data_IF_734404811733
#
_entry.id   IF_734404811733
#
_cell.length_a   1.000
_cell.length_b   1.000
_cell.length_c   1.000
_cell.angle_alpha   90.00
_cell.angle_beta   90.00
_cell.angle_gamma   90.00
#
_symmetry.space_group_name_H-M   'P 1'
#
loop_
_entity.id
_entity.type
_entity.pdbx_description
1 polymer ?
2 non-polymer ?
3 non-polymer ?
4 water ?
#
# COMPACT_ATOMS: atom_id res chain seq x y z
N UNK A 15 14.49 31.16 -0.75
CA UNK A 15 15.19 31.06 0.52
C UNK A 15 14.31 31.47 1.70
N UNK A 16 14.94 31.95 2.77
CA UNK A 16 14.22 32.39 3.96
C UNK A 16 14.67 33.77 4.40
N UNK A 17 15.24 34.53 3.47
CA UNK A 17 15.85 35.83 3.79
C UNK A 17 14.82 36.97 3.80
N UNK A 18 13.54 36.63 3.97
CA UNK A 18 12.48 37.62 4.05
C UNK A 18 11.26 37.07 4.78
N UNK A 19 11.50 36.20 5.75
CA UNK A 19 10.43 35.63 6.57
C UNK A 19 10.49 36.11 8.02
N UNK A 20 9.37 36.68 8.52
CA UNK A 20 9.22 37.21 9.88
C UNK A 20 9.73 36.26 10.95
N UNK A 21 10.18 36.80 12.07
CA UNK A 21 10.73 35.99 13.15
C UNK A 21 9.66 35.08 13.76
N UNK A 22 8.42 35.55 13.78
CA UNK A 22 7.31 34.74 14.30
C UNK A 22 7.20 33.42 13.54
N UNK A 23 7.29 33.50 12.22
CA UNK A 23 7.18 32.32 11.37
C UNK A 23 8.45 31.47 11.36
N UNK A 24 9.61 32.11 11.35
CA UNK A 24 10.88 31.38 11.38
C UNK A 24 11.03 30.54 12.64
N UNK A 25 10.41 30.99 13.73
CA UNK A 25 10.45 30.25 14.99
C UNK A 25 9.54 29.05 14.94
N UNK A 26 8.42 29.18 14.23
CA UNK A 26 7.49 28.08 14.02
C UNK A 26 8.05 27.06 13.05
N UNK A 27 8.74 27.53 12.02
CA UNK A 27 9.36 26.65 11.05
C UNK A 27 10.49 25.85 11.69
N UNK A 28 11.15 26.44 12.67
CA UNK A 28 12.23 25.74 13.38
C UNK A 28 11.69 24.62 14.27
N UNK A 29 10.52 24.86 14.87
CA UNK A 29 9.90 23.84 15.73
C UNK A 29 9.29 22.71 14.90
N UNK A 30 8.62 23.07 13.82
CA UNK A 30 8.09 22.09 12.89
C UNK A 30 9.21 21.23 12.32
N UNK A 31 10.34 21.84 12.02
CA UNK A 31 11.51 21.10 11.55
C UNK A 31 11.98 20.09 12.59
N UNK A 32 12.04 20.50 13.85
CA UNK A 32 12.57 19.65 14.91
C UNK A 32 11.68 18.45 15.22
N UNK A 33 10.38 18.59 15.02
CA UNK A 33 9.45 17.52 15.34
C UNK A 33 9.26 16.59 14.15
N UNK A 34 9.40 17.12 12.94
CA UNK A 34 9.19 16.34 11.73
C UNK A 34 10.49 15.81 11.14
N UNK A 35 11.59 16.06 11.83
CA UNK A 35 12.86 15.47 11.45
C UNK A 35 13.07 14.20 12.24
N UNK A 36 13.42 13.12 11.55
CA UNK A 36 13.70 11.83 12.20
C UNK A 36 15.13 11.41 11.89
N UNK A 37 16.00 11.44 12.89
CA UNK A 37 17.40 11.12 12.66
C UNK A 37 17.65 9.62 12.50
N UNK A 38 18.89 9.25 12.23
CA UNK A 38 19.26 7.86 11.97
C UNK A 38 19.16 6.99 13.22
N UNK A 39 19.37 7.60 14.38
CA UNK A 39 19.32 6.85 15.63
C UNK A 39 17.90 6.40 15.92
N UNK A 40 16.94 7.27 15.64
CA UNK A 40 15.52 6.95 15.83
C UNK A 40 15.04 5.91 14.82
N UNK A 41 15.49 6.04 13.58
CA UNK A 41 15.15 5.07 12.55
C UNK A 41 15.62 3.68 12.94
N UNK A 42 16.85 3.59 13.44
CA UNK A 42 17.41 2.32 13.89
C UNK A 42 16.65 1.76 15.08
N UNK A 43 16.12 2.66 15.91
CA UNK A 43 15.30 2.28 17.05
C UNK A 43 13.98 1.68 16.58
N UNK A 44 13.30 2.38 15.68
CA UNK A 44 12.04 1.90 15.12
C UNK A 44 12.23 0.52 14.49
N UNK A 45 13.29 0.36 13.71
CA UNK A 45 13.56 -0.89 13.00
C UNK A 45 13.69 -2.10 13.94
N UNK A 46 14.41 -1.94 15.04
CA UNK A 46 14.61 -3.04 15.99
C UNK A 46 13.31 -3.56 16.58
N UNK A 47 12.41 -2.64 16.94
CA UNK A 47 11.12 -3.03 17.48
C UNK A 47 10.24 -3.57 16.36
N UNK A 48 10.45 -3.05 15.16
CA UNK A 48 9.74 -3.51 13.97
C UNK A 48 10.01 -5.00 13.76
N UNK A 49 11.26 -5.39 13.97
CA UNK A 49 11.65 -6.80 13.78
C UNK A 49 10.99 -7.70 14.82
N UNK A 50 10.92 -7.24 16.06
CA UNK A 50 10.24 -8.00 17.10
C UNK A 50 8.78 -8.20 16.76
N UNK A 51 8.13 -7.14 16.31
CA UNK A 51 6.72 -7.21 15.94
C UNK A 51 6.45 -8.12 14.73
N UNK A 52 7.43 -8.23 13.84
CA UNK A 52 7.32 -9.14 12.71
C UNK A 52 7.33 -10.58 13.20
N UNK A 53 8.25 -10.89 14.11
CA UNK A 53 8.33 -12.22 14.69
C UNK A 53 7.12 -12.54 15.55
N UNK A 54 6.71 -11.57 16.36
CA UNK A 54 5.57 -11.74 17.25
C UNK A 54 4.30 -12.04 16.47
N UNK A 55 4.17 -11.42 15.30
CA UNK A 55 2.99 -11.62 14.46
C UNK A 55 2.93 -13.00 13.81
N UNK A 56 4.02 -13.74 13.90
CA UNK A 56 4.09 -15.09 13.33
C UNK A 56 3.80 -16.16 14.38
N UNK A 57 3.67 -15.75 15.64
CA UNK A 57 3.34 -16.68 16.71
C UNK A 57 1.83 -16.82 16.88
N UNK A 58 1.40 -17.81 17.64
CA UNK A 58 -0.01 -18.06 17.86
C UNK A 58 -0.67 -16.93 18.64
N UNK A 59 0.05 -16.41 19.63
CA UNK A 59 -0.45 -15.30 20.44
C UNK A 59 -0.69 -14.08 19.54
N UNK A 60 0.08 -13.99 18.46
CA UNK A 60 -0.09 -12.92 17.48
C UNK A 60 0.55 -11.61 17.90
N UNK A 61 0.16 -10.54 17.20
CA UNK A 61 0.64 -9.21 17.49
C UNK A 61 -0.13 -8.22 16.64
N UNK A 62 0.20 -6.94 16.74
CA UNK A 62 -0.49 -5.93 15.96
C UNK A 62 -0.23 -6.03 14.46
N UNK A 63 0.88 -6.68 14.09
CA UNK A 63 1.15 -6.99 12.69
C UNK A 63 0.59 -8.37 12.34
N UNK A 64 -0.46 -8.39 11.51
CA UNK A 64 -1.19 -9.61 11.10
C UNK A 64 -0.30 -10.72 10.54
N UNK A 65 0.69 -10.39 9.71
CA UNK A 65 1.54 -11.41 9.09
C UNK A 65 0.70 -12.50 8.44
N UNK A 66 -0.19 -12.09 7.53
CA UNK A 66 -1.11 -13.01 6.86
C UNK A 66 -0.40 -13.82 5.75
N UNK A 67 -0.56 -15.15 5.76
CA UNK A 67 -0.03 -15.98 4.70
C UNK A 67 -0.68 -15.69 3.35
N UNK A 68 0.09 -15.76 2.27
CA UNK A 68 -0.41 -15.47 0.94
C UNK A 68 -0.72 -16.73 0.16
N UNK A 69 -0.26 -17.87 0.68
CA UNK A 69 -0.51 -19.18 0.07
C UNK A 69 0.10 -19.30 -1.31
N UNK A 70 1.28 -18.71 -1.44
CA UNK A 70 2.12 -18.91 -2.61
C UNK A 70 3.41 -19.56 -2.14
N UNK A 71 3.54 -20.86 -2.39
CA UNK A 71 4.66 -21.63 -1.85
C UNK A 71 5.74 -21.93 -2.87
N UNK A 72 5.81 -21.15 -3.95
CA UNK A 72 6.83 -21.35 -4.97
C UNK A 72 7.32 -20.03 -5.51
N UNK A 73 8.55 -20.04 -6.02
CA UNK A 73 9.04 -18.91 -6.79
C UNK A 73 8.69 -19.16 -8.25
N UNK A 74 8.16 -18.13 -8.93
CA UNK A 74 7.90 -18.21 -10.36
C UNK A 74 9.21 -18.46 -11.13
N UNK A 75 9.18 -19.41 -12.06
CA UNK A 75 10.39 -19.78 -12.80
C UNK A 75 10.43 -19.15 -14.18
N UNK A 76 9.26 -18.85 -14.72
CA UNK A 76 9.17 -18.27 -16.05
C UNK A 76 8.51 -19.24 -17.02
N UNK A 77 8.62 -20.53 -16.68
CA UNK A 77 8.05 -21.58 -17.52
C UNK A 77 6.52 -21.61 -17.38
N UNK A 78 5.98 -20.65 -16.64
CA UNK A 78 4.52 -20.58 -16.44
C UNK A 78 3.81 -20.09 -17.69
N UNK A 79 2.77 -20.81 -18.08
CA UNK A 79 2.01 -20.48 -19.27
C UNK A 79 0.50 -20.62 -19.06
N UNK A 80 -0.28 -19.92 -19.88
CA UNK A 80 -1.72 -20.00 -19.82
C UNK A 80 -2.42 -18.66 -19.96
N UNK A 81 -3.75 -18.70 -20.10
CA UNK A 81 -4.57 -17.50 -20.17
C UNK A 81 -5.30 -17.29 -18.85
N UNK A 82 -4.90 -16.25 -18.13
CA UNK A 82 -5.47 -15.98 -16.81
C UNK A 82 -6.07 -14.59 -16.73
N UNK A 83 -7.26 -14.51 -16.15
CA UNK A 83 -7.88 -13.22 -15.87
C UNK A 83 -7.41 -12.70 -14.52
N UNK A 84 -7.49 -11.39 -14.34
CA UNK A 84 -7.11 -10.76 -13.08
C UNK A 84 -7.83 -9.43 -12.92
N UNK A 85 -8.61 -9.28 -11.86
CA UNK A 85 -9.23 -8.00 -11.58
C UNK A 85 -8.52 -7.30 -10.43
N UNK A 86 -8.61 -5.98 -10.40
CA UNK A 86 -8.00 -5.19 -9.34
C UNK A 86 -8.96 -4.11 -8.86
N UNK A 87 -9.36 -4.21 -7.59
CA UNK A 87 -10.26 -3.22 -7.00
C UNK A 87 -9.50 -2.07 -6.37
N UNK A 88 -9.39 -0.97 -7.11
CA UNK A 88 -8.80 0.25 -6.59
C UNK A 88 -9.90 1.13 -6.02
N UNK A 89 -9.52 2.28 -5.47
CA UNK A 89 -10.49 3.21 -4.92
C UNK A 89 -11.07 4.11 -6.00
N UNK A 90 -10.34 4.25 -7.09
CA UNK A 90 -10.73 5.15 -8.17
C UNK A 90 -11.49 4.41 -9.29
N UNK A 91 -11.04 3.20 -9.63
CA UNK A 91 -11.70 2.42 -10.67
C UNK A 91 -11.28 0.95 -10.72
N UNK A 92 -12.18 0.12 -11.24
CA UNK A 92 -11.96 -1.32 -11.37
C UNK A 92 -11.13 -1.61 -12.61
N UNK A 93 -10.20 -2.55 -12.49
CA UNK A 93 -9.32 -2.88 -13.61
C UNK A 93 -9.35 -4.37 -13.94
N UNK A 94 -10.01 -4.70 -15.05
CA UNK A 94 -10.06 -6.08 -15.52
C UNK A 94 -8.91 -6.30 -16.50
N UNK A 95 -8.22 -7.43 -16.37
CA UNK A 95 -7.02 -7.69 -17.17
C UNK A 95 -6.94 -9.14 -17.66
N UNK A 96 -6.71 -9.32 -18.95
CA UNK A 96 -6.42 -10.63 -19.49
C UNK A 96 -4.92 -10.79 -19.64
N UNK A 97 -4.37 -11.89 -19.12
CA UNK A 97 -2.93 -12.11 -19.17
C UNK A 97 -2.57 -13.42 -19.85
N UNK A 98 -1.84 -13.32 -20.95
CA UNK A 98 -1.34 -14.49 -21.65
C UNK A 98 0.11 -14.73 -21.28
N UNK A 99 0.34 -15.62 -20.31
CA UNK A 99 1.68 -15.98 -19.91
C UNK A 99 2.30 -16.89 -20.97
N UNK A 100 3.21 -16.33 -21.76
CA UNK A 100 3.79 -17.04 -22.89
C UNK A 100 4.83 -18.08 -22.45
N UNK A 101 5.42 -17.87 -21.29
CA UNK A 101 6.47 -18.76 -20.81
C UNK A 101 7.84 -18.33 -21.29
N UNK A 102 7.86 -17.29 -22.12
CA UNK A 102 9.12 -16.70 -22.60
C UNK A 102 9.74 -15.82 -21.52
N UNK A 103 9.22 -15.95 -20.30
CA UNK A 103 9.66 -15.15 -19.16
C UNK A 103 9.07 -13.73 -19.19
N UNK A 104 8.14 -13.51 -20.11
CA UNK A 104 7.35 -12.28 -20.15
C UNK A 104 5.88 -12.59 -20.38
N UNK A 105 5.07 -11.55 -20.56
CA UNK A 105 3.63 -11.72 -20.68
C UNK A 105 2.99 -10.74 -21.65
N UNK A 106 1.79 -11.08 -22.11
CA UNK A 106 1.02 -10.23 -23.01
C UNK A 106 -0.33 -9.94 -22.37
N UNK A 107 -0.58 -8.68 -22.02
CA UNK A 107 -1.79 -8.33 -21.27
C UNK A 107 -2.74 -7.40 -22.03
N UNK A 108 -4.00 -7.84 -22.13
CA UNK A 108 -5.06 -7.01 -22.68
C UNK A 108 -5.94 -6.54 -21.54
N UNK A 109 -5.96 -5.24 -21.27
CA UNK A 109 -6.66 -4.74 -20.09
C UNK A 109 -7.78 -3.73 -20.37
N UNK A 110 -8.64 -3.51 -19.38
CA UNK A 110 -9.70 -2.52 -19.45
C UNK A 110 -9.78 -1.77 -18.14
N UNK A 111 -10.37 -0.57 -18.18
CA UNK A 111 -10.55 0.23 -16.98
C UNK A 111 -12.01 0.63 -16.86
N UNK A 112 -12.60 0.36 -15.70
CA UNK A 112 -13.99 0.71 -15.46
C UNK A 112 -14.10 1.66 -14.29
N UNK A 113 -14.43 2.92 -14.56
CA UNK A 113 -14.60 3.93 -13.53
C UNK A 113 -15.62 3.49 -12.48
N UNK A 114 -15.30 3.73 -11.21
CA UNK A 114 -16.24 3.49 -10.14
C UNK A 114 -17.25 4.63 -10.06
N UNK A 115 -18.55 4.28 -10.04
CA UNK A 115 -19.62 5.27 -9.85
C UNK A 115 -19.39 6.16 -8.63
N UNK A 116 -20.09 7.28 -8.56
CA UNK A 116 -19.89 8.28 -7.52
C UNK A 116 -19.74 7.73 -6.10
N UNK A 117 -20.86 7.39 -5.47
CA UNK A 117 -20.87 6.98 -4.07
C UNK A 117 -20.49 5.51 -3.85
N UNK A 118 -19.85 4.89 -4.83
CA UNK A 118 -19.56 3.45 -4.76
C UNK A 118 -18.67 3.05 -3.58
N UNK A 119 -17.54 3.76 -3.42
CA UNK A 119 -16.60 3.47 -2.36
C UNK A 119 -17.21 3.65 -0.97
N UNK A 120 -18.45 4.15 -0.94
CA UNK A 120 -19.07 4.53 0.31
C UNK A 120 -20.54 4.06 0.40
N UNK A 121 -20.97 3.32 -0.61
CA UNK A 121 -22.38 2.92 -0.75
C UNK A 121 -22.91 2.08 0.42
N UNK A 122 -24.19 2.28 0.74
CA UNK A 122 -24.84 1.53 1.80
C UNK A 122 -25.35 0.19 1.29
N UNK A 123 -25.54 0.11 -0.03
CA UNK A 123 -25.98 -1.14 -0.65
C UNK A 123 -24.78 -1.89 -1.22
N UNK A 124 -24.22 -2.80 -0.42
CA UNK A 124 -22.98 -3.47 -0.78
C UNK A 124 -23.12 -4.35 -2.02
N UNK A 125 -24.33 -4.81 -2.30
CA UNK A 125 -24.56 -5.69 -3.45
C UNK A 125 -24.24 -4.96 -4.76
N UNK A 126 -24.24 -3.64 -4.72
CA UNK A 126 -23.92 -2.86 -5.91
C UNK A 126 -22.46 -3.02 -6.31
N UNK A 127 -21.60 -3.16 -5.31
CA UNK A 127 -20.17 -3.32 -5.57
C UNK A 127 -19.88 -4.62 -6.33
N UNK A 128 -20.39 -5.73 -5.79
CA UNK A 128 -20.17 -7.02 -6.41
C UNK A 128 -20.90 -7.10 -7.75
N UNK A 129 -22.10 -6.53 -7.79
CA UNK A 129 -22.88 -6.50 -9.02
C UNK A 129 -22.14 -5.71 -10.09
N UNK A 130 -21.44 -4.66 -9.67
CA UNK A 130 -20.67 -3.84 -10.59
C UNK A 130 -19.49 -4.62 -11.15
N UNK A 131 -18.72 -5.25 -10.27
CA UNK A 131 -17.54 -6.01 -10.69
C UNK A 131 -17.93 -7.12 -11.67
N UNK A 132 -19.04 -7.80 -11.39
CA UNK A 132 -19.49 -8.91 -12.23
C UNK A 132 -19.93 -8.43 -13.61
N UNK A 133 -20.66 -7.32 -13.64
CA UNK A 133 -21.13 -6.77 -14.91
C UNK A 133 -19.97 -6.29 -15.78
N UNK A 134 -18.98 -5.68 -15.14
CA UNK A 134 -17.78 -5.20 -15.83
C UNK A 134 -16.98 -6.37 -16.40
N UNK A 135 -17.00 -7.50 -15.70
CA UNK A 135 -16.33 -8.70 -16.20
C UNK A 135 -16.99 -9.21 -17.47
N UNK A 136 -18.33 -9.13 -17.50
CA UNK A 136 -19.09 -9.62 -18.65
C UNK A 136 -18.86 -8.75 -19.89
N UNK A 137 -18.67 -7.45 -19.69
CA UNK A 137 -18.34 -6.55 -20.80
C UNK A 137 -16.98 -6.90 -21.39
N UNK A 138 -16.02 -7.16 -20.52
CA UNK A 138 -14.69 -7.55 -20.94
C UNK A 138 -14.74 -8.88 -21.70
N UNK A 139 -15.66 -9.74 -21.30
CA UNK A 139 -15.83 -11.05 -21.93
C UNK A 139 -16.37 -10.93 -23.35
N UNK A 140 -17.35 -10.07 -23.54
CA UNK A 140 -18.00 -9.93 -24.85
C UNK A 140 -17.14 -9.12 -25.81
N UNK A 141 -16.32 -8.20 -25.27
CA UNK A 141 -15.45 -7.38 -26.11
C UNK A 141 -14.19 -8.13 -26.54
N UNK A 142 -13.81 -9.14 -25.75
CA UNK A 142 -12.66 -9.97 -26.07
C UNK A 142 -13.11 -11.25 -26.77
N UNK A 143 -14.43 -11.41 -26.89
CA UNK A 143 -15.03 -12.56 -27.57
C UNK A 143 -14.63 -13.91 -26.96
N UNK A 144 -14.08 -13.88 -25.76
CA UNK A 144 -13.73 -15.09 -25.06
C UNK A 144 -14.89 -15.62 -24.21
N UNK A 145 -16.09 -15.59 -24.77
CA UNK A 145 -17.29 -16.10 -24.10
C UNK A 145 -17.70 -17.46 -24.66
N UNK A 146 -16.76 -18.13 -25.32
CA UNK A 146 -16.94 -19.54 -25.66
C UNK A 146 -16.47 -20.41 -24.51
N UNK A 147 -15.59 -21.36 -24.76
CA UNK A 147 -15.20 -22.19 -23.63
C UNK A 147 -13.94 -23.06 -23.56
N UNK A 149 -12.79 -22.64 -21.59
CA UNK A 149 -12.56 -23.65 -20.58
C UNK A 149 -13.13 -22.77 -19.51
N UNK A 150 -12.98 -23.12 -18.24
CA UNK A 150 -13.24 -22.14 -17.21
C UNK A 150 -11.99 -21.28 -16.98
N UNK A 151 -12.13 -19.97 -17.19
CA UNK A 151 -10.99 -19.06 -17.03
C UNK A 151 -10.67 -18.84 -15.56
N UNK A 152 -9.43 -19.19 -15.17
CA UNK A 152 -8.97 -18.91 -13.81
C UNK A 152 -8.96 -17.40 -13.58
N UNK A 153 -9.43 -16.96 -12.43
CA UNK A 153 -9.43 -15.55 -12.10
C UNK A 153 -8.58 -15.26 -10.87
N UNK A 154 -7.77 -14.21 -10.95
CA UNK A 154 -7.00 -13.73 -9.82
C UNK A 154 -7.56 -12.40 -9.34
N UNK A 155 -8.07 -12.39 -8.11
CA UNK A 155 -8.76 -11.23 -7.56
C UNK A 155 -7.86 -10.48 -6.58
N UNK A 156 -7.29 -9.36 -7.02
CA UNK A 156 -6.46 -8.54 -6.16
C UNK A 156 -7.33 -7.65 -5.28
N UNK A 157 -7.43 -8.01 -4.01
CA UNK A 157 -8.22 -7.26 -3.03
C UNK A 157 -7.28 -6.69 -1.97
N UNK A 158 -6.86 -5.45 -2.16
CA UNK A 158 -5.81 -4.87 -1.31
C UNK A 158 -6.32 -4.19 -0.04
N UNK A 159 -7.07 -4.95 0.75
CA UNK A 159 -7.57 -4.48 2.04
C UNK A 159 -7.35 -5.60 3.03
N UNK A 160 -7.21 -5.26 4.32
CA UNK A 160 -6.97 -6.31 5.32
C UNK A 160 -7.99 -7.45 5.20
N UNK A 161 -7.51 -8.66 5.04
CA UNK A 161 -8.38 -9.82 4.93
C UNK A 161 -7.58 -11.07 5.28
N UNK A 162 -7.93 -11.70 6.39
CA UNK A 162 -7.27 -12.94 6.79
C UNK A 162 -7.68 -14.06 5.83
N UNK A 163 -6.73 -14.92 5.48
CA UNK A 163 -7.03 -16.06 4.63
C UNK A 163 -6.34 -17.35 5.08
N UNK A 164 -7.13 -18.40 5.25
CA UNK A 164 -6.65 -19.72 5.64
C UNK A 164 -6.45 -20.60 4.40
N UNK A 165 -6.73 -20.04 3.24
CA UNK A 165 -6.47 -20.69 1.96
C UNK A 165 -6.47 -19.59 0.91
N UNK A 166 -5.82 -19.85 -0.23
CA UNK A 166 -5.62 -18.80 -1.21
C UNK A 166 -6.91 -18.22 -1.79
N UNK A 167 -7.92 -19.05 -1.97
CA UNK A 167 -9.18 -18.56 -2.53
C UNK A 167 -10.19 -18.15 -1.46
N UNK A 168 -9.69 -17.42 -0.47
CA UNK A 168 -10.51 -16.92 0.61
C UNK A 168 -9.98 -15.55 1.02
N UNK A 169 -10.87 -14.67 1.45
CA UNK A 169 -10.47 -13.34 1.88
C UNK A 169 -11.51 -12.73 2.79
N UNK A 170 -11.36 -12.96 4.09
CA UNK A 170 -12.32 -12.42 5.05
C UNK A 170 -11.94 -11.01 5.47
N UNK A 171 -12.71 -10.06 4.96
CA UNK A 171 -12.45 -8.64 5.14
C UNK A 171 -12.35 -8.28 6.62
N UNK A 172 -11.21 -7.74 7.01
CA UNK A 172 -10.99 -7.32 8.39
C UNK A 172 -11.58 -5.95 8.64
N UNK A 173 -11.20 -4.99 7.80
CA UNK A 173 -11.65 -3.62 7.92
C UNK A 173 -11.38 -2.86 6.63
N UNK A 174 -12.25 -1.92 6.28
CA UNK A 174 -12.05 -1.09 5.10
C UNK A 174 -10.99 -0.03 5.38
N UNK A 175 -10.20 0.30 4.36
CA UNK A 175 -9.22 1.37 4.46
C UNK A 175 -9.20 2.16 3.15
N UNK A 176 -8.34 3.16 3.09
CA UNK A 176 -8.14 3.94 1.87
C UNK A 176 -9.42 4.60 1.32
N UNK A 177 -10.29 5.03 2.22
CA UNK A 177 -11.47 5.77 1.84
C UNK A 177 -12.72 4.93 1.62
N UNK A 178 -12.59 3.61 1.74
CA UNK A 178 -13.73 2.73 1.56
C UNK A 178 -14.57 2.63 2.82
N UNK A 179 -15.89 2.64 2.64
CA UNK A 179 -16.80 2.45 3.76
C UNK A 179 -18.11 1.86 3.26
N UNK A 180 -18.16 0.54 3.23
CA UNK A 180 -19.37 -0.17 2.82
C UNK A 180 -19.84 -1.05 3.97
N UNK A 181 -21.14 -0.96 4.31
CA UNK A 181 -21.80 -1.52 5.49
C UNK A 181 -21.50 -2.99 5.83
N UNK A 182 -22.10 -3.92 5.09
CA UNK A 182 -22.14 -5.31 5.55
C UNK A 182 -21.15 -6.27 4.89
N UNK A 183 -19.91 -5.81 4.70
CA UNK A 183 -18.90 -6.65 4.06
C UNK A 183 -17.83 -7.10 5.05
N UNK A 184 -17.59 -6.29 6.09
CA UNK A 184 -16.56 -6.62 7.06
C UNK A 184 -16.89 -7.90 7.83
N UNK A 185 -15.87 -8.69 8.11
CA UNK A 185 -16.03 -9.95 8.80
C UNK A 185 -16.60 -11.02 7.89
N UNK A 186 -16.58 -10.75 6.59
CA UNK A 186 -17.18 -11.64 5.61
C UNK A 186 -16.17 -12.09 4.56
N UNK A 187 -16.33 -13.31 4.07
CA UNK A 187 -15.52 -13.76 2.95
C UNK A 187 -15.97 -13.06 1.67
N UNK A 188 -15.05 -12.33 1.07
CA UNK A 188 -15.33 -11.55 -0.13
C UNK A 188 -15.46 -12.44 -1.37
N UNK A 189 -14.73 -13.55 -1.40
CA UNK A 189 -14.70 -14.40 -2.58
C UNK A 189 -16.06 -14.99 -2.99
N UNK A 190 -16.79 -15.60 -2.05
CA UNK A 190 -18.10 -16.16 -2.40
C UNK A 190 -19.07 -15.06 -2.81
N UNK A 191 -18.89 -13.87 -2.26
CA UNK A 191 -19.73 -12.74 -2.61
C UNK A 191 -19.62 -12.45 -4.11
N UNK A 192 -18.41 -12.53 -4.63
CA UNK A 192 -18.16 -12.26 -6.04
C UNK A 192 -18.44 -13.50 -6.88
N UNK A 193 -18.12 -14.66 -6.34
CA UNK A 193 -18.23 -15.89 -7.10
C UNK A 193 -19.68 -16.22 -7.45
N UNK A 194 -20.57 -16.13 -6.47
CA UNK A 194 -21.96 -16.48 -6.74
C UNK A 194 -22.71 -15.37 -7.47
N UNK A 195 -22.02 -14.27 -7.72
CA UNK A 195 -22.54 -13.22 -8.57
C UNK A 195 -22.14 -13.51 -10.03
N UNK A 196 -20.94 -14.05 -10.20
CA UNK A 196 -20.44 -14.50 -11.49
C UNK A 196 -21.28 -15.65 -12.02
N UNK A 197 -21.64 -16.57 -11.14
CA UNK A 197 -22.40 -17.76 -11.54
C UNK A 197 -23.85 -17.45 -11.86
N UNK A 198 -24.37 -16.35 -11.32
CA UNK A 198 -25.72 -15.91 -11.66
C UNK A 198 -25.80 -15.48 -13.12
N UNK A 199 -24.67 -15.00 -13.64
CA UNK A 199 -24.62 -14.54 -15.02
C UNK A 199 -24.04 -15.65 -15.90
N UNK A 200 -23.81 -16.81 -15.29
CA UNK A 200 -23.27 -17.97 -15.99
C UNK A 200 -21.98 -17.67 -16.75
N UNK A 201 -21.18 -16.76 -16.21
CA UNK A 201 -19.87 -16.46 -16.77
C UNK A 201 -18.91 -17.61 -16.48
N UNK A 202 -18.10 -17.98 -17.49
CA UNK A 202 -17.13 -19.08 -17.40
C UNK A 202 -15.88 -18.70 -16.61
N UNK A 203 -16.06 -18.03 -15.47
CA UNK A 203 -14.95 -17.64 -14.61
C UNK A 203 -14.98 -18.42 -13.31
N UNK A 204 -13.79 -18.69 -12.76
CA UNK A 204 -13.69 -19.21 -11.41
C UNK A 204 -12.60 -18.48 -10.64
N UNK A 205 -12.94 -17.98 -9.47
CA UNK A 205 -11.96 -17.34 -8.62
C UNK A 205 -11.04 -18.39 -8.02
N UNK A 206 -9.81 -18.44 -8.52
CA UNK A 206 -8.85 -19.44 -8.07
C UNK A 206 -7.97 -18.91 -6.94
N UNK A 207 -7.89 -17.58 -6.81
CA UNK A 207 -7.03 -16.95 -5.82
C UNK A 207 -7.43 -15.54 -5.43
N UNK A 208 -7.36 -15.26 -4.13
CA UNK A 208 -7.50 -13.92 -3.59
C UNK A 208 -6.09 -13.42 -3.25
N UNK A 209 -5.67 -12.31 -3.85
CA UNK A 209 -4.29 -11.86 -3.70
C UNK A 209 -4.19 -10.41 -3.20
N UNK A 210 -3.21 -10.15 -2.34
CA UNK A 210 -2.95 -8.79 -1.88
C UNK A 210 -2.01 -8.08 -2.83
N UNK A 211 -2.28 -6.80 -3.11
CA UNK A 211 -1.49 -6.03 -4.07
C UNK A 211 0.03 -6.10 -3.82
N UNK A 212 0.45 -6.12 -2.56
CA UNK A 212 1.88 -6.20 -2.24
C UNK A 212 2.44 -7.57 -2.60
N UNK A 213 1.60 -8.60 -2.50
CA UNK A 213 2.03 -9.95 -2.83
C UNK A 213 2.09 -10.16 -4.33
N UNK A 214 1.07 -9.68 -5.04
CA UNK A 214 1.07 -9.73 -6.50
C UNK A 214 2.27 -9.01 -7.03
N UNK A 215 2.64 -7.91 -6.37
CA UNK A 215 3.84 -7.14 -6.69
C UNK A 215 5.12 -7.94 -6.43
N UNK A 216 5.18 -8.56 -5.25
CA UNK A 216 6.30 -9.41 -4.89
C UNK A 216 6.57 -10.47 -5.96
N UNK A 217 5.50 -11.04 -6.52
CA UNK A 217 5.62 -12.14 -7.48
C UNK A 217 5.84 -11.68 -8.92
N UNK A 218 5.12 -10.63 -9.32
CA UNK A 218 5.26 -10.09 -10.67
C UNK A 218 6.71 -9.64 -10.90
N UNK A 219 7.33 -9.12 -9.86
CA UNK A 219 8.69 -8.61 -9.95
C UNK A 219 9.73 -9.73 -9.90
N UNK A 220 9.47 -10.75 -9.10
CA UNK A 220 10.38 -11.88 -9.03
C UNK A 220 10.39 -12.63 -10.36
N UNK A 221 9.24 -12.58 -11.03
CA UNK A 221 9.05 -13.23 -12.32
C UNK A 221 10.05 -12.71 -13.35
N UNK A 222 10.46 -11.46 -13.19
CA UNK A 222 11.35 -10.82 -14.16
C UNK A 222 12.61 -10.29 -13.49
N UNK A 223 12.78 -10.59 -12.22
CA UNK A 223 13.96 -10.19 -11.46
C UNK A 223 14.09 -11.09 -10.25
N UNK A 224 14.89 -12.16 -10.38
CA UNK A 224 15.09 -13.16 -9.34
C UNK A 224 15.77 -12.58 -8.10
N UNK A 225 16.24 -11.35 -8.19
CA UNK A 225 16.90 -10.69 -7.06
C UNK A 225 15.89 -9.95 -6.19
N UNK A 226 14.61 -10.06 -6.54
CA UNK A 226 13.54 -9.42 -5.80
C UNK A 226 13.35 -10.06 -4.42
N UNK A 227 13.60 -9.28 -3.37
CA UNK A 227 13.57 -9.78 -1.99
C UNK A 227 12.27 -9.40 -1.28
N UNK A 228 11.57 -8.40 -1.82
CA UNK A 228 10.40 -7.86 -1.17
C UNK A 228 9.58 -7.08 -2.18
N UNK A 229 8.27 -7.05 -1.97
CA UNK A 229 7.38 -6.22 -2.77
C UNK A 229 6.67 -5.25 -1.85
N UNK A 230 6.94 -3.96 -2.00
CA UNK A 230 6.36 -2.94 -1.13
C UNK A 230 5.46 -1.98 -1.89
N UNK A 231 4.51 -1.40 -1.17
CA UNK A 231 3.63 -0.39 -1.74
C UNK A 231 3.70 0.91 -0.94
N UNK A 232 4.20 1.95 -1.60
CA UNK A 232 4.15 3.30 -1.06
C UNK A 232 3.03 4.02 -1.78
N UNK A 233 1.78 3.71 -1.44
CA UNK A 233 0.65 4.30 -2.14
C UNK A 233 -0.31 5.03 -1.22
N UNK A 234 -1.59 5.00 -1.59
CA UNK A 234 -2.64 5.57 -0.74
C UNK A 234 -2.71 4.75 0.54
N UNK A 235 -2.01 3.62 0.54
CA UNK A 235 -1.82 2.81 1.72
C UNK A 235 -0.41 2.27 1.68
N UNK A 236 0.10 1.80 2.81
CA UNK A 236 1.43 1.21 2.83
C UNK A 236 1.37 -0.23 3.34
N UNK A 237 2.22 -1.07 2.76
CA UNK A 237 2.26 -2.48 3.08
C UNK A 237 3.47 -3.11 2.38
N UNK A 238 3.87 -4.29 2.83
CA UNK A 238 5.00 -4.97 2.24
C UNK A 238 4.84 -6.48 2.34
N UNK A 239 5.20 -7.17 1.26
CA UNK A 239 5.16 -8.63 1.23
C UNK A 239 6.56 -9.17 0.97
N UNK A 240 6.81 -10.40 1.42
CA UNK A 240 8.09 -11.04 1.20
C UNK A 240 7.96 -12.56 1.28
N UNK A 241 8.92 -13.27 0.72
CA UNK A 241 8.97 -14.71 0.82
C UNK A 241 9.63 -15.14 2.11
N UNK A 242 8.91 -15.90 2.93
CA UNK A 242 9.47 -16.45 4.15
C UNK A 242 9.65 -17.95 3.93
N UNK A 243 9.88 -18.69 5.01
CA UNK A 243 9.88 -20.14 4.95
C UNK A 243 8.84 -20.68 5.93
N UNK A 244 8.15 -21.73 5.53
CA UNK A 244 7.05 -22.28 6.33
C UNK A 244 7.44 -22.53 7.79
N UNK A 245 8.65 -23.04 7.99
CA UNK A 245 9.12 -23.42 9.31
C UNK A 245 9.16 -22.22 10.25
N UNK A 246 9.36 -21.04 9.67
CA UNK A 246 9.43 -19.81 10.45
C UNK A 246 8.07 -19.38 10.95
N UNK A 247 7.03 -19.79 10.23
CA UNK A 247 5.65 -19.41 10.57
C UNK A 247 5.05 -20.35 11.61
N UNK A 248 5.36 -20.06 12.87
CA UNK A 248 4.97 -20.91 14.00
C UNK A 248 3.47 -21.19 14.09
N UNK A 249 2.66 -20.19 13.81
CA UNK A 249 1.21 -20.32 13.97
C UNK A 249 0.57 -21.34 13.01
N UNK A 250 1.29 -21.70 11.96
CA UNK A 250 0.82 -22.71 11.02
C UNK A 250 1.34 -24.09 11.40
N UNK A 251 1.91 -24.18 12.60
CA UNK A 251 2.47 -25.43 13.12
C UNK A 251 1.37 -26.48 13.27
N UNK A 252 1.51 -27.57 12.52
CA UNK A 252 0.58 -28.68 12.60
C UNK A 252 -0.80 -28.36 12.08
N UNK A 253 -0.87 -27.50 11.07
CA UNK A 253 -2.13 -27.15 10.43
C UNK A 253 -2.00 -27.29 8.92
N UNK A 254 -0.91 -27.92 8.49
CA UNK A 254 -0.62 -28.02 7.07
C UNK A 254 -0.48 -29.48 6.62
N UNK A 255 -0.73 -29.72 5.33
CA UNK A 255 -0.57 -31.04 4.74
C UNK A 255 0.90 -31.35 4.46
N UNK A 256 1.18 -32.59 4.11
CA UNK A 256 2.56 -33.03 3.87
C UNK A 256 3.10 -32.53 2.53
N UNK A 257 2.23 -31.94 1.72
CA UNK A 257 2.65 -31.37 0.45
C UNK A 257 3.11 -29.92 0.62
N UNK A 258 3.11 -29.47 1.87
CA UNK A 258 3.69 -28.18 2.22
C UNK A 258 4.74 -28.37 3.32
N UNK A 259 5.95 -28.77 2.92
CA UNK A 259 7.11 -29.07 3.79
C UNK A 259 7.64 -27.83 4.51
N UNK A 260 8.54 -28.03 5.47
CA UNK A 260 9.04 -26.95 6.31
C UNK A 260 10.02 -26.01 5.58
N UNK A 261 10.74 -26.52 4.60
CA UNK A 261 11.70 -25.72 3.85
C UNK A 261 11.02 -24.95 2.70
N UNK A 262 9.71 -25.03 2.66
CA UNK A 262 8.91 -24.44 1.60
C UNK A 262 8.82 -22.91 1.74
N UNK A 263 8.88 -22.20 0.61
CA UNK A 263 8.69 -20.75 0.61
C UNK A 263 7.22 -20.43 0.84
N UNK A 264 6.95 -19.24 1.36
CA UNK A 264 5.59 -18.81 1.62
C UNK A 264 5.54 -17.30 1.59
N UNK A 265 4.80 -16.76 0.63
CA UNK A 265 4.63 -15.32 0.53
C UNK A 265 3.82 -14.80 1.72
N UNK A 266 4.39 -13.86 2.46
CA UNK A 266 3.72 -13.25 3.59
C UNK A 266 3.22 -11.86 3.26
N UNK A 267 1.92 -11.64 3.49
CA UNK A 267 1.35 -10.30 3.45
C UNK A 267 1.40 -9.71 4.85
N UNK A 268 2.42 -8.89 5.11
CA UNK A 268 2.69 -8.39 6.44
C UNK A 268 1.52 -7.64 7.04
N UNK A 269 0.88 -6.79 6.24
CA UNK A 269 -0.12 -5.85 6.74
C UNK A 269 0.45 -5.03 7.87
N UNK A 270 1.68 -4.53 7.69
CA UNK A 270 2.37 -3.85 8.77
C UNK A 270 2.05 -2.37 8.90
N UNK A 271 1.01 -1.93 8.21
CA UNK A 271 0.49 -0.59 8.42
C UNK A 271 -0.11 -0.46 9.80
N UNK A 272 -0.25 -1.59 10.48
CA UNK A 272 -0.81 -1.62 11.83
C UNK A 272 0.29 -1.63 12.86
N UNK A 273 1.54 -1.56 12.41
CA UNK A 273 2.70 -1.60 13.29
C UNK A 273 2.66 -0.52 14.36
N UNK A 274 2.99 -0.92 15.59
CA UNK A 274 3.05 0.00 16.73
C UNK A 274 1.74 0.72 17.03
N UNK A 275 0.63 -0.03 17.00
CA UNK A 275 -0.64 0.51 17.45
C UNK A 275 -0.63 0.73 18.97
N UNK A 276 0.41 0.22 19.62
CA UNK A 276 0.60 0.38 21.05
C UNK A 276 1.30 1.71 21.32
N UNK A 277 1.87 2.29 20.27
CA UNK A 277 2.55 3.57 20.34
C UNK A 277 3.73 3.55 21.30
N UNK A 278 4.74 2.75 21.00
CA UNK A 278 5.88 2.59 21.90
C UNK A 278 7.20 3.03 21.28
N UNK A 279 7.23 3.26 19.97
CA UNK A 279 8.48 3.66 19.32
C UNK A 279 8.33 4.79 18.30
N UNK A 280 7.24 4.80 17.55
CA UNK A 280 7.04 5.79 16.51
C UNK A 280 7.04 7.19 17.11
N UNK A 281 7.74 8.14 16.46
CA UNK A 281 7.86 9.52 16.91
C UNK A 281 6.61 10.33 16.60
N UNK A 282 5.47 9.92 17.14
CA UNK A 282 4.22 10.63 16.91
C UNK A 282 4.22 11.98 17.62
N UNK A 283 3.73 12.99 16.92
CA UNK A 283 3.63 14.33 17.47
C UNK A 283 2.16 14.62 17.78
N UNK A 284 1.89 15.81 18.32
CA UNK A 284 0.52 16.18 18.64
C UNK A 284 -0.35 16.20 17.39
N UNK A 285 0.26 16.50 16.25
CA UNK A 285 -0.46 16.56 14.98
C UNK A 285 -0.77 15.14 14.50
N UNK A 286 0.12 14.22 14.78
CA UNK A 286 -0.10 12.81 14.44
C UNK A 286 -1.24 12.27 15.28
N UNK A 287 -1.12 12.46 16.60
CA UNK A 287 -2.18 12.08 17.52
C UNK A 287 -3.51 12.66 17.07
N UNK A 288 -3.51 13.93 16.68
CA UNK A 288 -4.71 14.59 16.20
C UNK A 288 -5.32 13.86 15.01
N UNK A 289 -4.50 13.54 14.02
CA UNK A 289 -4.98 12.83 12.83
C UNK A 289 -5.65 11.52 13.22
N UNK A 290 -5.02 10.82 14.17
CA UNK A 290 -5.51 9.53 14.63
C UNK A 290 -6.85 9.66 15.33
N UNK A 291 -6.92 10.57 16.29
CA UNK A 291 -8.13 10.75 17.10
C UNK A 291 -9.34 11.07 16.24
N UNK A 292 -9.14 11.80 15.17
CA UNK A 292 -10.25 12.26 14.35
C UNK A 292 -10.57 11.33 13.19
N UNK A 293 -9.73 10.32 12.98
CA UNK A 293 -9.93 9.36 11.91
C UNK A 293 -11.03 8.38 12.26
N UNK A 294 -11.69 7.80 11.23
CA UNK A 294 -12.79 6.84 11.36
C UNK A 294 -12.58 5.83 12.49
N UNK A 295 -11.45 5.12 12.47
CA UNK A 295 -11.15 4.17 13.55
C UNK A 295 -9.80 4.44 14.20
N UNK A 296 -9.81 5.27 15.26
CA UNK A 296 -8.62 5.64 16.04
C UNK A 296 -7.97 4.44 16.72
N UNK A 297 -6.65 4.48 16.87
CA UNK A 297 -5.91 3.38 17.46
C UNK A 297 -5.49 2.35 16.43
N UNK A 298 -5.87 2.59 15.18
CA UNK A 298 -5.54 1.69 14.08
C UNK A 298 -4.48 2.29 13.15
N UNK A 299 -3.82 1.44 12.38
CA UNK A 299 -2.90 1.88 11.35
C UNK A 299 -1.97 3.00 11.81
N UNK A 300 -1.32 2.82 12.95
CA UNK A 300 -0.43 3.84 13.50
C UNK A 300 0.67 4.19 12.52
N UNK A 301 1.36 3.17 12.03
CA UNK A 301 2.46 3.33 11.09
C UNK A 301 1.97 3.91 9.78
N UNK A 302 0.85 3.38 9.30
CA UNK A 302 0.29 3.81 8.02
C UNK A 302 -0.20 5.26 8.06
N UNK A 303 -0.83 5.66 9.16
CA UNK A 303 -1.36 7.01 9.28
C UNK A 303 -0.29 8.10 9.17
N UNK A 304 0.97 7.74 9.38
CA UNK A 304 2.03 8.75 9.31
C UNK A 304 3.05 8.52 8.19
N UNK A 305 2.70 7.68 7.22
CA UNK A 305 3.55 7.45 6.07
C UNK A 305 2.71 7.27 4.80
N UNK A 306 1.40 7.13 4.98
CA UNK A 306 0.50 6.79 3.89
C UNK A 306 0.04 8.03 3.15
N UNK A 307 -0.18 7.87 1.83
CA UNK A 307 -0.67 8.96 1.01
C UNK A 307 -2.04 9.45 1.42
N UNK A 308 -2.83 8.57 2.02
CA UNK A 308 -4.18 8.90 2.41
C UNK A 308 -4.23 9.95 3.51
N UNK A 309 -3.19 9.98 4.34
CA UNK A 309 -3.18 10.86 5.51
C UNK A 309 -2.22 12.05 5.41
N UNK A 310 -1.34 12.05 4.41
CA UNK A 310 -0.32 13.10 4.30
C UNK A 310 -0.92 14.50 4.22
N UNK A 311 -2.01 14.64 3.46
CA UNK A 311 -2.68 15.92 3.31
C UNK A 311 -3.48 16.33 4.54
N UNK A 312 -4.02 15.33 5.24
CA UNK A 312 -4.74 15.58 6.49
C UNK A 312 -3.80 16.20 7.54
N UNK A 313 -2.56 15.74 7.56
CA UNK A 313 -1.53 16.33 8.41
C UNK A 313 -1.32 17.81 8.13
N UNK A 314 -1.13 18.13 6.85
CA UNK A 314 -0.93 19.51 6.43
C UNK A 314 -2.11 20.37 6.87
N UNK A 315 -3.32 19.83 6.67
CA UNK A 315 -4.56 20.54 6.99
C UNK A 315 -4.62 20.93 8.47
N UNK A 316 -4.24 19.99 9.33
CA UNK A 316 -4.31 20.24 10.78
C UNK A 316 -3.24 21.22 11.25
N UNK A 317 -2.04 21.12 10.71
CA UNK A 317 -0.99 22.07 11.06
C UNK A 317 -1.40 23.47 10.64
N UNK A 318 -1.99 23.58 9.45
CA UNK A 318 -2.47 24.87 8.96
C UNK A 318 -3.55 25.42 9.86
N UNK A 319 -4.48 24.56 10.28
CA UNK A 319 -5.58 24.98 11.14
C UNK A 319 -5.08 25.43 12.53
N UNK A 320 -4.14 24.67 13.11
CA UNK A 320 -3.66 25.02 14.44
C UNK A 320 -2.80 26.29 14.42
N UNK A 321 -2.05 26.48 13.34
CA UNK A 321 -1.24 27.68 13.20
C UNK A 321 -2.12 28.90 13.00
N UNK A 322 -3.29 28.69 12.39
CA UNK A 322 -4.25 29.76 12.23
C UNK A 322 -4.94 30.11 13.54
N UNK A 323 -5.41 29.09 14.24
CA UNK A 323 -6.03 29.26 15.55
C UNK A 323 -4.97 29.51 16.61
N UNK A 324 -4.07 30.43 16.31
CA UNK A 324 -2.96 30.75 17.19
C UNK A 324 -2.45 32.11 16.76
N UNK A 325 -3.19 32.71 15.83
CA UNK A 325 -2.90 34.04 15.33
C UNK A 325 -1.49 34.15 14.80
N UNK A 326 -1.17 33.34 13.80
CA UNK A 326 0.19 33.27 13.30
C UNK A 326 0.22 33.19 11.78
N UNK A 327 -0.93 32.83 11.20
CA UNK A 327 -1.00 32.48 9.80
C UNK A 327 -2.43 32.51 9.29
N UNK A 328 -2.61 32.95 8.06
CA UNK A 328 -3.93 33.04 7.44
C UNK A 328 -4.90 33.85 8.29
N UNK A 329 -4.40 34.93 8.88
CA UNK A 329 -5.21 35.79 9.74
C UNK A 329 -6.34 36.46 8.97
N UNK A 330 -7.54 36.36 9.53
CA UNK A 330 -8.71 37.02 8.96
C UNK A 330 -8.99 36.52 7.54
N UNK A 331 -8.89 35.20 7.39
CA UNK A 331 -9.20 34.54 6.12
C UNK A 331 -10.32 33.54 6.36
N UNK A 332 -11.05 33.20 5.30
CA UNK A 332 -12.12 32.22 5.42
C UNK A 332 -11.60 30.80 5.25
N UNK A 333 -11.53 30.07 6.35
CA UNK A 333 -11.05 28.69 6.32
C UNK A 333 -12.23 27.73 6.31
N UNK A 334 -13.37 28.21 5.81
CA UNK A 334 -14.58 27.41 5.75
C UNK A 334 -14.35 26.12 4.96
N UNK A 335 -13.59 26.22 3.87
CA UNK A 335 -13.33 25.07 3.01
C UNK A 335 -12.27 24.13 3.58
N UNK A 336 -11.27 24.70 4.25
CA UNK A 336 -10.21 23.89 4.87
C UNK A 336 -10.66 23.16 6.12
N UNK A 337 -11.87 23.48 6.60
CA UNK A 337 -12.39 22.87 7.82
C UNK A 337 -12.92 21.46 7.57
N UNK A 338 -13.17 21.14 6.30
CA UNK A 338 -13.67 19.81 5.94
C UNK A 338 -12.54 18.79 5.95
N UNK A 339 -12.68 17.75 6.79
CA UNK A 339 -11.66 16.70 6.93
C UNK A 339 -11.41 15.94 5.62
N UNK A 340 -10.13 15.69 5.34
CA UNK A 340 -9.72 14.92 4.17
C UNK A 340 -10.09 15.59 2.86
N UNK A 341 -10.18 16.92 2.88
CA UNK A 341 -10.39 17.67 1.66
C UNK A 341 -9.09 17.73 0.86
N UNK A 342 -7.97 17.80 1.58
CA UNK A 342 -6.65 17.79 0.97
C UNK A 342 -6.12 16.36 0.86
N UNK A 343 -5.92 15.89 -0.36
CA UNK A 343 -5.23 14.62 -0.60
C UNK A 343 -3.76 14.90 -0.86
N UNK A 344 -2.98 13.86 -1.17
CA UNK A 344 -1.54 14.02 -1.35
C UNK A 344 -1.13 14.86 -2.56
N UNK A 345 -2.07 15.10 -3.48
CA UNK A 345 -1.78 15.91 -4.65
C UNK A 345 -1.36 17.32 -4.24
N UNK A 346 -1.94 17.83 -3.17
CA UNK A 346 -1.63 19.16 -2.68
C UNK A 346 -0.18 19.30 -2.21
N UNK A 347 0.24 18.48 -1.23
CA UNK A 347 1.65 18.50 -0.82
C UNK A 347 2.57 18.27 -2.02
N UNK A 348 2.19 17.33 -2.88
CA UNK A 348 2.98 17.00 -4.06
C UNK A 348 3.13 18.19 -4.99
N UNK A 349 2.03 18.89 -5.25
CA UNK A 349 2.03 20.03 -6.17
C UNK A 349 2.70 21.25 -5.54
N UNK A 350 2.54 21.42 -4.24
CA UNK A 350 3.17 22.51 -3.50
C UNK A 350 4.69 22.34 -3.53
N UNK A 351 5.14 21.12 -3.32
CA UNK A 351 6.56 20.82 -3.36
C UNK A 351 7.08 20.91 -4.79
N UNK A 352 6.18 20.77 -5.76
CA UNK A 352 6.55 20.73 -7.17
C UNK A 352 6.55 22.11 -7.80
N UNK A 353 6.21 23.12 -7.00
CA UNK A 353 6.15 24.50 -7.44
C UNK A 353 7.54 24.99 -7.85
N UNK A 354 7.70 25.35 -9.14
CA UNK A 354 8.98 25.80 -9.73
C UNK A 354 9.23 27.30 -9.53
N UNK A 355 8.24 28.00 -9.00
CA UNK A 355 8.30 29.46 -8.94
C UNK A 355 8.91 30.01 -7.65
N UNK A 356 9.67 31.09 -7.80
CA UNK A 356 10.30 31.77 -6.68
C UNK A 356 9.26 32.20 -5.65
N UNK A 357 8.22 32.88 -6.12
CA UNK A 357 7.16 33.38 -5.26
C UNK A 357 6.07 32.33 -5.05
N UNK A 358 6.37 31.10 -5.45
CA UNK A 358 5.49 29.98 -5.23
C UNK A 358 4.09 30.29 -5.77
N UNK A 359 4.05 30.65 -7.04
CA UNK A 359 2.81 31.12 -7.64
C UNK A 359 1.83 29.98 -7.93
N UNK A 360 2.34 28.77 -8.08
CA UNK A 360 1.48 27.60 -8.22
C UNK A 360 0.71 27.38 -6.94
N UNK A 361 1.42 27.45 -5.82
CA UNK A 361 0.82 27.27 -4.49
C UNK A 361 -0.27 28.31 -4.25
N UNK A 362 0.06 29.55 -4.58
CA UNK A 362 -0.87 30.65 -4.43
C UNK A 362 -2.19 30.34 -5.12
N UNK A 363 -2.10 29.98 -6.40
CA UNK A 363 -3.26 29.65 -7.23
C UNK A 363 -4.14 28.56 -6.63
N UNK A 364 -3.51 27.61 -5.96
CA UNK A 364 -4.21 26.47 -5.38
C UNK A 364 -5.08 26.89 -4.18
N UNK A 365 -4.51 27.67 -3.28
CA UNK A 365 -5.25 28.10 -2.10
C UNK A 365 -6.34 29.10 -2.46
N UNK A 366 -6.15 29.83 -3.56
CA UNK A 366 -7.17 30.77 -4.04
C UNK A 366 -8.29 30.06 -4.78
N UNK A 367 -7.93 29.29 -5.81
CA UNK A 367 -8.93 28.60 -6.63
C UNK A 367 -9.68 27.51 -5.86
N UNK A 368 -8.93 26.73 -5.09
CA UNK A 368 -9.52 25.58 -4.41
C UNK A 368 -10.15 25.92 -3.06
N UNK A 369 -9.45 26.67 -2.22
CA UNK A 369 -9.92 26.91 -0.86
C UNK A 369 -10.39 28.35 -0.61
N UNK A 370 -10.13 29.23 -1.58
CA UNK A 370 -10.51 30.62 -1.45
C UNK A 370 -9.83 31.32 -0.28
N UNK A 371 -8.52 31.12 -0.16
CA UNK A 371 -7.74 31.76 0.90
C UNK A 371 -6.48 32.41 0.32
N UNK A 372 -6.24 33.67 0.70
CA UNK A 372 -5.07 34.38 0.24
C UNK A 372 -3.89 34.16 1.18
N UNK A 373 -2.71 34.01 0.60
CA UNK A 373 -1.50 33.80 1.38
C UNK A 373 -0.44 34.83 1.02
N UNK A 374 0.36 35.21 1.99
CA UNK A 374 1.52 36.05 1.72
C UNK A 374 2.65 35.15 1.21
N UNK A 375 3.75 35.75 0.77
CA UNK A 375 4.87 34.95 0.29
C UNK A 375 5.48 34.10 1.41
N UNK A 376 5.72 34.69 2.60
CA UNK A 376 6.29 33.91 3.71
C UNK A 376 5.36 32.81 4.21
N UNK A 377 4.05 32.98 4.03
CA UNK A 377 3.09 31.96 4.44
C UNK A 377 3.24 30.72 3.56
N UNK A 378 3.50 30.95 2.27
CA UNK A 378 3.74 29.87 1.33
C UNK A 378 5.15 29.29 1.52
N UNK A 379 6.09 30.11 1.97
CA UNK A 379 7.43 29.62 2.29
C UNK A 379 7.34 28.56 3.39
N UNK A 380 6.45 28.80 4.36
CA UNK A 380 6.24 27.89 5.48
C UNK A 380 5.46 26.66 5.05
N UNK A 381 4.39 26.86 4.31
CA UNK A 381 3.58 25.76 3.80
C UNK A 381 4.45 24.80 3.00
N UNK A 382 5.34 25.35 2.18
CA UNK A 382 6.21 24.57 1.31
C UNK A 382 7.22 23.76 2.12
N UNK A 383 7.83 24.40 3.11
CA UNK A 383 8.81 23.74 3.96
C UNK A 383 8.14 22.67 4.81
N UNK A 384 6.85 22.87 5.08
CA UNK A 384 6.07 21.90 5.84
C UNK A 384 5.82 20.65 5.02
N UNK A 385 5.44 20.84 3.76
CA UNK A 385 5.22 19.73 2.84
C UNK A 385 6.49 18.93 2.60
N UNK A 386 7.64 19.60 2.69
CA UNK A 386 8.92 18.92 2.55
C UNK A 386 9.17 18.03 3.76
N UNK A 387 8.89 18.56 4.95
CA UNK A 387 9.15 17.84 6.20
C UNK A 387 8.30 16.58 6.37
N UNK A 388 6.99 16.69 6.17
CA UNK A 388 6.10 15.54 6.37
C UNK A 388 6.29 14.51 5.27
N UNK A 389 6.73 14.95 4.10
CA UNK A 389 6.97 14.06 2.99
C UNK A 389 8.26 13.28 3.13
N UNK A 390 9.30 13.96 3.62
CA UNK A 390 10.59 13.32 3.87
C UNK A 390 10.52 12.36 5.03
N UNK A 391 9.76 12.73 6.06
CA UNK A 391 9.56 11.84 7.20
C UNK A 391 8.76 10.61 6.82
N UNK A 392 7.77 10.79 5.94
CA UNK A 392 6.98 9.68 5.44
C UNK A 392 7.89 8.67 4.75
N UNK A 393 8.84 9.16 3.99
CA UNK A 393 9.79 8.30 3.27
C UNK A 393 10.72 7.57 4.22
N UNK A 394 11.38 8.33 5.09
CA UNK A 394 12.33 7.76 6.05
C UNK A 394 11.69 6.72 6.97
N UNK A 395 10.43 6.94 7.35
CA UNK A 395 9.74 6.01 8.23
C UNK A 395 9.24 4.76 7.50
N UNK A 396 8.83 4.93 6.24
CA UNK A 396 8.28 3.84 5.45
C UNK A 396 9.31 2.77 5.12
N UNK A 397 10.57 3.16 4.97
CA UNK A 397 11.63 2.22 4.63
C UNK A 397 12.10 1.42 5.84
N UNK A 398 11.55 1.74 7.01
CA UNK A 398 11.86 0.99 8.22
C UNK A 398 11.29 -0.43 8.14
N UNK A 399 10.26 -0.61 7.32
CA UNK A 399 9.67 -1.92 7.11
C UNK A 399 10.53 -2.78 6.20
N UNK A 400 11.26 -2.13 5.29
CA UNK A 400 12.17 -2.82 4.37
C UNK A 400 13.40 -3.32 5.11
N UNK A 401 14.04 -2.42 5.87
CA UNK A 401 15.20 -2.80 6.65
C UNK A 401 14.86 -3.89 7.67
N UNK A 402 13.66 -3.81 8.25
CA UNK A 402 13.22 -4.78 9.25
C UNK A 402 13.05 -6.17 8.65
N UNK A 403 12.45 -6.25 7.47
CA UNK A 403 12.28 -7.54 6.80
C UNK A 403 13.61 -8.10 6.29
N UNK A 404 14.44 -7.24 5.72
CA UNK A 404 15.73 -7.68 5.19
C UNK A 404 16.66 -8.15 6.29
N UNK A 405 16.42 -7.72 7.52
CA UNK A 405 17.28 -8.07 8.65
C UNK A 405 16.75 -9.23 9.47
N UNK A 406 15.43 -9.40 9.49
CA UNK A 406 14.81 -10.57 10.12
C UNK A 406 15.18 -11.81 9.33
N UNK A 407 14.98 -11.76 8.02
CA UNK A 407 15.62 -12.70 7.12
C UNK A 407 17.04 -12.18 7.00
N UNK A 408 17.97 -13.01 6.53
CA UNK A 408 19.35 -12.57 6.48
C UNK A 408 19.74 -11.90 5.19
N UNK A 409 18.81 -11.15 4.59
CA UNK A 409 19.05 -10.56 3.27
C UNK A 409 20.18 -9.53 3.29
N UNK A 410 21.35 -9.93 2.82
CA UNK A 410 22.50 -9.03 2.78
C UNK A 410 22.40 -8.13 1.56
N UNK A 411 21.86 -8.67 0.48
CA UNK A 411 21.69 -7.92 -0.76
C UNK A 411 20.35 -8.30 -1.41
N UNK A 412 19.90 -7.46 -2.33
CA UNK A 412 18.67 -7.73 -3.05
C UNK A 412 17.98 -6.49 -3.59
N UNK A 413 16.99 -6.71 -4.44
CA UNK A 413 16.17 -5.62 -4.95
C UNK A 413 14.82 -5.60 -4.25
N UNK A 414 14.34 -4.39 -3.96
CA UNK A 414 13.04 -4.20 -3.37
C UNK A 414 12.08 -3.66 -4.42
N UNK A 415 11.13 -4.48 -4.84
CA UNK A 415 10.18 -4.06 -5.86
C UNK A 415 9.17 -3.08 -5.26
N UNK A 416 9.15 -1.84 -5.76
CA UNK A 416 8.29 -0.81 -5.21
C UNK A 416 7.29 -0.24 -6.20
N UNK A 417 6.07 0.00 -5.73
CA UNK A 417 5.02 0.62 -6.52
C UNK A 417 4.23 1.56 -5.60
N UNK A 418 3.22 2.23 -6.13
CA UNK A 418 2.38 3.12 -5.35
C UNK A 418 2.37 4.53 -5.90
N UNK A 419 1.25 5.22 -5.72
CA UNK A 419 1.10 6.57 -6.25
C UNK A 419 2.05 7.56 -5.58
N UNK A 420 2.42 7.31 -4.34
CA UNK A 420 3.34 8.20 -3.65
C UNK A 420 4.76 7.96 -4.11
N UNK A 421 5.17 6.70 -4.21
CA UNK A 421 6.51 6.39 -4.70
C UNK A 421 6.71 6.94 -6.10
N UNK A 422 5.68 6.79 -6.93
CA UNK A 422 5.76 7.17 -8.34
C UNK A 422 5.57 8.66 -8.63
N UNK A 423 4.60 9.30 -7.98
CA UNK A 423 4.20 10.65 -8.34
C UNK A 423 4.78 11.73 -7.43
N UNK A 424 5.02 11.40 -6.17
CA UNK A 424 5.45 12.39 -5.19
C UNK A 424 6.92 12.78 -5.39
N UNK A 425 7.16 14.08 -5.61
CA UNK A 425 8.47 14.65 -5.93
C UNK A 425 9.52 14.41 -4.85
N UNK A 426 10.61 13.76 -5.22
CA UNK A 426 11.74 13.59 -4.33
C UNK A 426 11.57 12.45 -3.33
N UNK A 427 10.51 11.68 -3.51
CA UNK A 427 10.21 10.58 -2.59
C UNK A 427 11.19 9.42 -2.79
N UNK A 428 11.44 9.08 -4.05
CA UNK A 428 12.39 8.03 -4.39
C UNK A 428 13.73 8.29 -3.74
N UNK A 429 14.23 9.51 -3.88
CA UNK A 429 15.52 9.90 -3.30
C UNK A 429 15.50 9.79 -1.78
N UNK A 430 14.40 10.24 -1.19
CA UNK A 430 14.25 10.26 0.26
C UNK A 430 14.18 8.85 0.84
N UNK A 431 13.47 7.97 0.15
CA UNK A 431 13.33 6.59 0.60
C UNK A 431 14.67 5.86 0.55
N UNK A 432 15.51 6.24 -0.42
CA UNK A 432 16.82 5.64 -0.59
C UNK A 432 17.81 6.16 0.44
N UNK A 433 17.78 7.46 0.69
CA UNK A 433 18.66 8.07 1.67
C UNK A 433 18.27 7.58 3.06
N UNK A 434 16.97 7.43 3.29
CA UNK A 434 16.47 6.94 4.56
C UNK A 434 16.98 5.53 4.81
N UNK A 435 17.12 4.78 3.73
CA UNK A 435 17.59 3.40 3.81
C UNK A 435 19.10 3.33 4.04
N UNK A 436 19.83 4.27 3.45
CA UNK A 436 21.29 4.33 3.62
C UNK A 436 21.66 4.78 5.02
N UNK A 437 20.78 5.57 5.64
CA UNK A 437 21.01 6.06 6.98
C UNK A 437 20.86 4.94 7.99
N UNK A 438 19.85 4.10 7.78
CA UNK A 438 19.57 3.00 8.67
C UNK A 438 20.72 1.99 8.68
N UNK A 439 21.22 1.66 7.50
CA UNK A 439 22.33 0.70 7.40
C UNK A 439 23.70 1.31 7.64
N UNK A 440 23.83 2.61 7.35
CA UNK A 440 25.08 3.30 7.55
C UNK A 440 25.94 3.38 6.31
N UNK A 441 25.40 2.89 5.19
CA UNK A 441 26.14 2.87 3.92
C UNK A 441 26.66 4.24 3.51
N UNK A 442 27.88 4.27 2.98
CA UNK A 442 28.50 5.52 2.57
C UNK A 442 29.25 5.38 1.25
N UNK A 443 28.79 6.09 0.22
CA UNK A 443 29.52 6.14 -1.03
C UNK A 443 28.79 5.76 -2.31
N UNK A 444 28.35 6.77 -3.05
CA UNK A 444 27.96 6.65 -4.46
C UNK A 444 26.67 5.89 -4.83
N UNK A 445 26.00 5.29 -3.84
CA UNK A 445 24.68 4.68 -4.07
C UNK A 445 24.68 3.45 -4.97
N UNK A 446 25.71 3.29 -5.82
CA UNK A 446 25.82 2.11 -6.65
C UNK A 446 26.37 0.96 -5.83
N UNK A 447 27.06 1.30 -4.74
CA UNK A 447 27.63 0.30 -3.83
C UNK A 447 26.56 -0.29 -2.92
N UNK A 448 25.39 0.36 -2.86
CA UNK A 448 24.29 -0.09 -2.02
C UNK A 448 23.88 -1.54 -2.31
N UNK A 449 24.13 -2.44 -1.35
CA UNK A 449 23.84 -3.87 -1.47
C UNK A 449 22.35 -4.12 -1.69
N UNK A 450 21.53 -3.24 -1.14
CA UNK A 450 20.08 -3.33 -1.26
C UNK A 450 19.56 -2.05 -1.87
N UNK A 451 18.85 -2.17 -2.99
CA UNK A 451 18.31 -0.99 -3.67
C UNK A 451 16.82 -1.13 -3.96
N UNK A 452 16.14 0.00 -4.04
CA UNK A 452 14.72 0.01 -4.33
C UNK A 452 14.48 0.25 -5.82
N UNK A 453 13.89 -0.73 -6.50
CA UNK A 453 13.66 -0.63 -7.93
C UNK A 453 12.18 -0.58 -8.26
N UNK A 454 11.83 0.11 -9.36
CA UNK A 454 10.45 0.19 -9.86
C UNK A 454 9.88 -1.20 -10.10
N UNK A 455 8.66 -1.43 -9.64
CA UNK A 455 8.10 -2.78 -9.64
C UNK A 455 7.41 -3.16 -10.95
N UNK A 456 7.11 -4.45 -11.07
CA UNK A 456 6.31 -4.95 -12.17
C UNK A 456 4.85 -4.69 -11.88
N UNK A 457 3.98 -5.13 -12.78
CA UNK A 457 2.55 -5.00 -12.59
C UNK A 457 2.07 -6.06 -11.59
N UNK A 458 1.88 -5.64 -10.34
CA UNK A 458 1.51 -6.57 -9.29
C UNK A 458 0.04 -6.97 -9.29
N UNK A 459 -0.85 -6.03 -9.56
CA UNK A 459 -2.28 -6.30 -9.51
C UNK A 459 -2.78 -6.92 -10.82
N UNK A 460 -1.99 -6.79 -11.87
CA UNK A 460 -2.33 -7.38 -13.16
C UNK A 460 -1.55 -8.64 -13.43
N UNK A 461 -0.33 -8.48 -13.93
CA UNK A 461 0.54 -9.61 -14.23
C UNK A 461 0.76 -10.50 -13.01
N UNK A 462 1.02 -9.88 -11.86
CA UNK A 462 1.31 -10.60 -10.64
C UNK A 462 0.22 -11.58 -10.25
N UNK A 463 -1.03 -11.11 -10.26
CA UNK A 463 -2.17 -11.93 -9.89
C UNK A 463 -2.37 -13.08 -10.87
N UNK A 464 -2.08 -12.83 -12.15
CA UNK A 464 -2.18 -13.88 -13.16
C UNK A 464 -1.11 -14.96 -12.95
N UNK A 465 0.10 -14.53 -12.60
CA UNK A 465 1.19 -15.46 -12.29
C UNK A 465 0.89 -16.30 -11.04
N UNK A 466 0.07 -15.75 -10.14
CA UNK A 466 -0.34 -16.46 -8.93
C UNK A 466 -1.48 -17.43 -9.22
N UNK A 467 -2.38 -17.04 -10.12
CA UNK A 467 -3.46 -17.93 -10.54
C UNK A 467 -2.86 -19.13 -11.27
N UNK A 468 -1.79 -18.89 -12.03
CA UNK A 468 -1.08 -19.94 -12.72
C UNK A 468 -0.44 -20.92 -11.73
N UNK A 469 0.25 -20.38 -10.73
CA UNK A 469 0.89 -21.18 -9.70
C UNK A 469 -0.13 -21.94 -8.87
N UNK A 470 -1.32 -21.36 -8.74
CA UNK A 470 -2.39 -21.97 -7.95
C UNK A 470 -3.08 -23.11 -8.69
N UNK A 471 -3.34 -22.91 -9.97
CA UNK A 471 -4.02 -23.92 -10.77
C UNK A 471 -3.13 -25.15 -10.94
N UNK A 472 -1.83 -24.93 -10.96
CA UNK A 472 -0.86 -26.02 -11.07
C UNK A 472 -0.90 -26.94 -9.85
N UNK A 473 -1.17 -26.36 -8.69
CA UNK A 473 -1.30 -27.13 -7.46
C UNK A 473 -2.64 -27.84 -7.38
N UNK A 474 -3.69 -27.19 -7.88
CA UNK A 474 -5.01 -27.81 -7.97
C UNK A 474 -4.92 -29.06 -8.84
N UNK A 475 -4.26 -28.92 -9.97
CA UNK A 475 -4.07 -30.02 -10.91
C UNK A 475 -3.25 -31.16 -10.31
N UNK A 476 -2.25 -30.82 -9.51
CA UNK A 476 -1.42 -31.82 -8.86
C UNK A 476 -2.05 -32.34 -7.58
N UNK A 477 -3.27 -31.88 -7.30
CA UNK A 477 -4.02 -32.34 -6.14
C UNK A 477 -3.51 -31.79 -4.82
N UNK A 478 -2.46 -30.98 -4.89
CA UNK A 478 -1.83 -30.40 -3.70
C UNK A 478 -2.63 -29.25 -3.11
N UNK A 479 -2.44 -29.01 -1.81
CA UNK A 479 -3.24 -28.05 -1.05
C UNK A 479 -2.83 -26.59 -1.26
N UNK A 480 -3.72 -25.68 -0.84
CA UNK A 480 -3.49 -24.25 -0.96
C UNK A 480 -4.02 -23.51 0.27
N UNK A 481 -4.03 -24.21 1.41
CA UNK A 481 -4.49 -23.63 2.65
C UNK A 481 -4.30 -24.58 3.82
N UNK A 482 -4.81 -24.20 4.99
CA UNK A 482 -4.71 -25.08 6.15
C UNK A 482 -5.73 -26.22 6.05
N UNK A 483 -5.37 -27.34 6.66
CA UNK A 483 -6.21 -28.54 6.65
C UNK A 483 -7.61 -28.23 7.17
N UNK A 484 -8.61 -28.59 6.38
CA UNK A 484 -10.00 -28.42 6.78
C UNK A 484 -10.53 -27.02 6.53
N UNK A 485 -9.74 -26.21 5.83
CA UNK A 485 -10.17 -24.86 5.47
C UNK A 485 -10.96 -24.91 4.18
X LIG B 1 -4.07 -2.31 2.98
X LIG B 1 -3.17 -3.36 2.35
X LIG B 1 -2.54 -2.87 1.05
X LIG B 1 -2.00 -1.45 1.18
X LIG B 1 -1.51 -0.94 -0.18
X LIG B 1 -3.39 -0.94 2.99
X LIG B 1 -4.27 0.03 3.47
X LIG B 1 -4.39 -2.67 4.29
X LIG B 1 -3.90 -4.53 2.09
X LIG B 1 -1.47 -3.72 0.71
X LIG B 1 -3.00 -0.60 1.67
X LIG B 1 -2.63 -0.64 -0.98
X LIG C 1 -2.27 3.82 -5.21
X LIG C 1 -3.51 4.10 -5.93
X LIG C 1 -2.56 2.98 -4.06
X LIG C 1 -1.68 5.07 -4.75
X LIG C 1 -1.34 3.12 -6.09
#
# INVERSE_FOLDING_TARGET
>A
MVHLGPKKPQARKGSMADVPKELMDEIHQLEDMFTVDSETLRKVVKHFIDELNKGLTKKGGNIPMIPGWVMEFPTGKESGNYLAIDLGGTNLRVVLVKLSGNHTFDTTQSKYKLPHDMRTTKHQEELWSFIADSLKDFMVEQELLNTKDTLPLGFTFSYPASQNKINEGILQRWTKGFDIPNVEGHDVVPLLQNEISKRELPIEIVALINDTVGTLIASYYTDPETKMGVIFGTGVNGAFYDVVSDIEKLEGKLADDIPSNSPMAINCEYGSFDNEHLVLPRTKYDVAVDEQSPRPGQQAFEKMTSGYYLGELLRLVLLELNEKGLMLKDQDLSKLKQPYIMDTSYPARIEDDPFENLEDTDDIFQKDFGVKTTLPERKLIRRLCELIGTRAARLAVCGIAAICQKRGYKTGHIAADGSVYNKYPGFKEAAAKGLRDIYGWTGDASKDPITIVPAEDGSGAGAAVIAALSEKRIAEGKSLGIIGA
>B hetero
1 BGC C2 C3 C4 C5 C6 C1 O1 O2 O3 O4 O5 O6
>C hetero
1 SO4 S O1 O2 O3 O4
#
